data_IF_039727194785
#
_entry.id   IF_039727194785
#
_cell.length_a   1.000
_cell.length_b   1.000
_cell.length_c   1.000
_cell.angle_alpha   90.00
_cell.angle_beta   90.00
_cell.angle_gamma   90.00
#
_symmetry.space_group_name_H-M   'P 1'
#
loop_
_entity.id
_entity.type
_entity.pdbx_description
1 polymer ?
#
# COMPACT_ATOMS: atom_id res chain seq x y z
N UNK A 1 6.97 -47.20 23.02
CA UNK A 1 7.38 -45.64 23.30
C UNK A 1 7.28 -45.23 22.04
N UNK A 2 6.52 -44.13 21.74
CA UNK A 2 6.07 -43.41 20.70
C UNK A 2 7.61 -42.55 21.02
N UNK A 3 8.49 -42.37 20.29
CA UNK A 3 9.05 -40.85 19.54
C UNK A 3 8.89 -40.39 18.68
N UNK A 4 7.65 -39.21 18.40
CA UNK A 4 7.16 -38.12 17.62
C UNK A 4 8.35 -37.27 17.06
N UNK A 5 9.21 -37.36 16.26
CA UNK A 5 10.36 -36.61 15.07
C UNK A 5 9.65 -35.99 14.09
N UNK A 6 8.98 -34.84 14.42
CA UNK A 6 9.10 -34.53 12.95
C UNK A 6 10.54 -33.90 12.27
N UNK A 7 11.11 -34.64 11.11
CA UNK A 7 12.22 -34.06 10.86
C UNK A 7 11.82 -33.48 9.83
N UNK A 8 12.06 -31.89 9.77
CA UNK A 8 11.38 -31.00 8.71
C UNK A 8 12.78 -30.71 7.94
N UNK A 9 13.33 -30.68 7.05
CA UNK A 9 14.06 -30.40 5.77
C UNK A 9 13.66 -28.97 4.98
N UNK A 10 14.30 -27.65 5.16
CA UNK A 10 13.70 -26.30 4.24
C UNK A 10 14.73 -26.51 3.07
N UNK A 11 14.45 -26.80 1.99
CA UNK A 11 15.49 -26.20 0.49
C UNK A 11 16.33 -24.99 0.52
N UNK A 12 17.07 -24.53 1.45
CA UNK A 12 18.06 -23.11 0.84
C UNK A 12 17.99 -22.05 2.02
N UNK A 13 19.24 -21.41 2.08
CA UNK A 13 18.91 -20.87 3.25
C UNK A 13 19.15 -19.39 3.57
N UNK A 14 18.54 -18.26 4.88
CA UNK A 14 19.11 -17.73 5.06
C UNK A 14 19.54 -17.23 6.81
N UNK A 15 20.99 -17.82 6.97
CA UNK A 15 21.61 -17.49 8.40
C UNK A 15 20.88 -17.26 9.71
N UNK A 16 21.82 -18.25 10.92
CA UNK A 16 22.12 -18.42 11.93
C UNK A 16 20.64 -19.04 12.66
N UNK A 17 21.67 -20.44 12.81
CA UNK A 17 20.97 -21.11 14.40
C UNK A 17 22.21 -22.09 14.32
N UNK A 18 23.06 -21.42 15.11
CA UNK A 18 24.00 -22.73 16.12
C UNK A 18 23.76 -23.46 16.58
N UNK A 19 23.50 -24.62 16.52
CA UNK A 19 24.08 -25.90 17.31
C UNK A 19 23.41 -27.03 17.01
N UNK A 20 23.86 -28.44 16.63
CA UNK A 20 23.77 -29.96 16.32
C UNK A 20 23.99 -30.41 15.19
N UNK A 21 25.65 -30.20 15.03
CA UNK A 21 26.55 -30.68 13.70
C UNK A 21 27.63 -31.29 14.69
N UNK A 22 27.74 -32.64 14.39
CA UNK A 22 28.88 -33.31 15.12
C UNK A 22 28.38 -34.70 13.82
N UNK A 23 27.70 -34.57 13.09
CA UNK A 23 27.31 -36.11 12.45
C UNK A 23 27.24 -35.77 10.69
N UNK A 24 27.71 -36.16 9.95
CA UNK A 24 27.74 -35.81 8.58
C UNK A 24 28.71 -34.71 8.00
N UNK A 25 29.58 -34.49 7.70
CA UNK A 25 30.47 -33.90 6.64
C UNK A 25 31.49 -34.69 5.87
N UNK A 26 30.52 -35.02 4.68
CA UNK A 26 31.37 -35.83 3.80
C UNK A 26 30.68 -35.68 2.38
N UNK A 27 30.99 -35.28 1.02
CA UNK A 27 30.64 -35.13 -0.03
C UNK A 27 29.62 -34.04 -0.54
N UNK A 28 29.71 -32.75 -0.28
CA UNK A 28 29.48 -31.84 -1.53
C UNK A 28 30.53 -31.95 -2.66
N UNK A 29 29.74 -33.04 -3.62
CA UNK A 29 29.45 -32.19 -4.64
C UNK A 29 29.47 -33.29 -6.13
N UNK A 30 28.67 -32.62 -7.09
CA UNK A 30 28.87 -33.88 -8.24
C UNK A 30 27.23 -33.88 -8.66
N UNK A 31 25.79 -33.33 -9.13
CA UNK A 31 25.62 -33.60 -10.67
C UNK A 31 24.28 -32.58 -10.92
N UNK A 32 24.38 -32.26 -12.40
CA UNK A 32 23.48 -31.51 -12.86
C UNK A 32 22.45 -31.82 -13.10
N UNK A 33 21.25 -31.62 -13.80
CA UNK A 33 19.98 -31.91 -13.54
C UNK A 33 19.39 -32.71 -14.85
N UNK A 34 19.33 -34.24 -15.16
CA UNK A 34 18.61 -34.09 -15.84
C UNK A 34 18.01 -35.94 -15.73
N UNK A 35 16.98 -36.46 -15.97
CA UNK A 35 16.23 -37.57 -16.03
C UNK A 35 15.37 -38.12 -15.16
N UNK A 36 14.02 -37.07 -15.51
CA UNK A 36 12.98 -37.84 -14.83
C UNK A 36 12.26 -37.90 -15.97
N UNK A 37 12.12 -39.02 -17.42
CA UNK A 37 11.14 -39.68 -17.51
C UNK A 37 11.10 -41.03 -18.03
N UNK A 38 9.95 -41.41 -17.61
CA UNK A 38 9.60 -42.91 -18.04
C UNK A 38 9.29 -43.78 -16.49
N UNK A 39 7.88 -43.79 -15.83
CA UNK A 39 6.75 -44.24 -16.52
C UNK A 39 5.77 -43.74 -16.19
N UNK A 40 4.91 -43.41 -17.21
CA UNK A 40 3.92 -43.04 -17.17
C UNK A 40 2.93 -44.03 -17.35
N UNK A 41 1.83 -44.52 -16.78
CA UNK A 41 1.01 -45.45 -17.18
C UNK A 41 -0.48 -44.59 -16.91
N UNK A 42 -1.47 -44.35 -18.56
CA UNK A 42 -1.87 -43.16 -18.96
C UNK A 42 -3.59 -44.09 -18.37
N UNK A 43 -4.04 -44.24 -16.98
CA UNK A 43 -4.99 -44.18 -16.87
C UNK A 43 -5.45 -43.20 -15.36
N UNK A 44 -6.40 -42.36 -15.32
CA UNK A 44 -6.60 -41.54 -14.85
C UNK A 44 -7.24 -42.56 -13.38
N UNK A 45 -7.79 -41.83 -12.33
CA UNK A 45 -7.96 -41.87 -10.99
C UNK A 45 -7.14 -42.94 -10.16
N UNK A 46 -6.56 -41.96 -8.97
CA UNK A 46 -5.70 -42.79 -8.05
C UNK A 46 -4.74 -41.97 -7.29
N UNK A 47 -4.88 -41.70 -6.50
CA UNK A 47 -3.78 -41.16 -5.27
C UNK A 47 -2.79 -42.23 -5.55
N UNK A 48 -1.30 -42.39 -5.73
CA UNK A 48 -0.37 -43.12 -5.72
C UNK A 48 0.00 -43.11 -4.39
N UNK A 49 -0.23 -44.13 -3.69
CA UNK A 49 0.52 -44.01 -2.10
C UNK A 49 1.15 -44.87 -2.32
N UNK A 50 2.82 -44.48 -1.74
CA UNK A 50 3.63 -45.80 -1.08
C UNK A 50 3.62 -45.85 -0.07
N UNK A 51 2.39 -46.87 0.08
CA UNK A 51 2.51 -47.52 1.59
C UNK A 51 3.48 -48.32 1.37
N UNK A 52 4.91 -48.57 1.78
CA UNK A 52 5.84 -49.60 1.62
C UNK A 52 5.39 -51.06 3.10
N UNK A 53 4.94 -51.52 2.58
CA UNK A 53 4.23 -52.90 2.88
C UNK A 53 5.45 -54.06 2.17
N UNK A 54 6.56 -53.82 2.89
CA UNK A 54 8.10 -54.97 2.26
C UNK A 54 8.87 -54.27 1.11
N UNK A 55 10.37 -54.21 1.02
CA UNK A 55 11.37 -53.55 0.58
C UNK A 55 11.43 -52.99 -0.78
N UNK A 56 11.58 -51.90 -0.44
CA UNK A 56 11.90 -51.18 -1.96
C UNK A 56 13.33 -51.21 -2.57
N UNK A 57 13.12 -51.82 -3.93
CA UNK A 57 14.46 -51.81 -4.38
C UNK A 57 15.36 -50.55 -4.88
N UNK A 58 16.74 -50.75 -4.91
CA UNK A 58 17.57 -49.55 -4.21
C UNK A 58 17.68 -48.71 -5.51
N UNK A 59 17.52 -47.12 -5.68
CA UNK A 59 18.31 -46.37 -6.04
C UNK A 59 18.81 -45.04 -5.32
N UNK A 60 19.73 -44.34 -5.18
CA UNK A 60 20.37 -43.00 -4.50
C UNK A 60 20.54 -43.79 -2.90
N UNK A 61 21.73 -43.12 -2.58
CA UNK A 61 22.10 -43.18 -1.13
C UNK A 61 21.53 -42.74 -0.23
N UNK A 62 20.42 -43.20 0.68
CA UNK A 62 20.23 -43.00 2.33
C UNK A 62 20.36 -43.91 2.96
N UNK A 63 21.26 -44.25 4.55
CA UNK A 63 21.14 -44.69 4.76
C UNK A 63 20.22 -45.34 4.85
N UNK A 64 20.10 -47.32 5.29
CA UNK A 64 18.87 -47.98 5.16
C UNK A 64 17.86 -47.99 5.79
N UNK A 65 16.54 -47.86 6.36
CA UNK A 65 15.66 -48.20 7.14
C UNK A 65 16.44 -48.97 8.58
N UNK A 66 16.45 -50.27 7.40
CA UNK A 66 16.79 -51.35 8.44
C UNK A 66 17.91 -51.07 9.21
N UNK A 67 19.23 -50.32 8.60
CA UNK A 67 20.13 -49.99 9.60
C UNK A 67 20.22 -48.96 10.01
N UNK A 68 19.10 -48.57 10.96
CA UNK A 68 18.57 -48.00 11.91
C UNK A 68 17.17 -48.66 12.86
N UNK A 69 17.36 -50.15 12.89
CA UNK A 69 16.29 -50.83 13.49
C UNK A 69 14.31 -50.19 13.35
N UNK A 70 14.62 -50.02 12.04
CA UNK A 70 13.19 -49.70 12.00
C UNK A 70 12.37 -50.67 11.09
N UNK A 71 11.54 -51.05 11.87
CA UNK A 71 10.02 -52.65 11.47
C UNK A 71 9.16 -52.04 10.79
N UNK A 72 8.91 -51.05 10.94
CA UNK A 72 7.44 -50.44 9.94
C UNK A 72 7.29 -48.74 9.77
N UNK A 73 7.00 -48.48 8.71
CA UNK A 73 6.88 -47.08 8.37
C UNK A 73 5.37 -46.79 7.37
N UNK A 74 5.46 -45.81 8.14
CA UNK A 74 3.92 -44.84 6.82
C UNK A 74 4.30 -43.54 6.55
N UNK A 75 4.26 -43.34 5.27
CA UNK A 75 4.56 -42.31 4.61
C UNK A 75 3.42 -41.35 3.95
N UNK A 76 3.24 -39.90 4.11
CA UNK A 76 1.71 -39.42 3.13
C UNK A 76 2.84 -38.34 2.74
N UNK A 77 2.18 -37.70 1.84
CA UNK A 77 3.05 -36.54 0.85
C UNK A 77 1.89 -34.95 1.78
N UNK A 78 2.63 -34.44 1.73
CA UNK A 78 2.06 -33.16 2.26
C UNK A 78 1.60 -32.39 0.67
N UNK A 79 0.63 -31.98 0.69
CA UNK A 79 0.40 -31.39 -1.05
C UNK A 79 -0.58 -30.24 -0.95
N UNK A 80 0.54 -29.34 -1.68
CA UNK A 80 -0.25 -28.12 -1.84
C UNK A 80 -0.55 -27.56 -3.03
N UNK A 81 -1.77 -27.38 -3.53
CA UNK A 81 -2.17 -27.40 -5.22
C UNK A 81 -1.40 -28.10 -6.23
N UNK A 82 -1.68 -29.55 -5.88
CA UNK A 82 -0.94 -30.25 -6.76
C UNK A 82 0.46 -30.60 -6.71
N UNK A 83 1.03 -30.03 -5.58
CA UNK A 83 2.27 -29.65 -5.53
C UNK A 83 3.06 -30.59 -4.09
N UNK A 84 3.73 -31.76 -4.14
CA UNK A 84 4.31 -32.07 -3.17
C UNK A 84 5.75 -31.43 -2.42
N UNK A 85 4.95 -30.58 -1.32
CA UNK A 85 6.11 -30.08 -0.30
C UNK A 85 6.82 -30.48 0.65
N UNK A 86 6.51 -31.60 1.01
CA UNK A 86 7.05 -32.58 1.73
C UNK A 86 6.36 -34.09 2.55
N UNK A 87 6.66 -34.70 3.23
CA UNK A 87 6.18 -36.09 3.34
C UNK A 87 6.28 -36.47 5.02
N UNK A 88 5.24 -36.75 5.49
CA UNK A 88 4.92 -36.78 6.99
C UNK A 88 5.63 -38.06 7.37
N UNK A 89 6.18 -38.60 8.22
CA UNK A 89 6.84 -40.28 8.22
C UNK A 89 6.38 -40.84 9.50
N UNK A 90 5.73 -41.50 9.35
CA UNK A 90 5.95 -42.03 10.97
C UNK A 90 6.72 -43.73 11.37
N UNK A 91 7.62 -44.10 12.06
CA UNK A 91 8.86 -45.05 11.94
C UNK A 91 8.23 -45.77 12.94
N UNK A 92 8.72 -46.80 12.99
CA UNK A 92 8.26 -47.54 14.27
C UNK A 92 9.39 -48.63 13.88
N UNK A 93 9.67 -49.13 15.89
CA UNK A 93 10.82 -50.30 15.73
C UNK A 93 10.74 -51.66 15.48
N UNK A 94 9.24 -52.14 16.39
CA UNK A 94 8.85 -53.39 16.35
C UNK A 94 7.97 -53.25 14.90
N UNK A 95 7.60 -54.78 14.33
CA UNK A 95 6.47 -54.93 12.99
C UNK A 95 5.38 -54.04 13.52
N UNK A 96 4.90 -53.59 12.93
CA UNK A 96 3.19 -52.69 12.98
C UNK A 96 2.40 -52.94 11.62
N UNK A 97 1.51 -53.44 11.88
CA UNK A 97 0.39 -53.51 11.02
C UNK A 97 -0.70 -52.10 10.55
N UNK A 98 0.06 -51.57 9.56
CA UNK A 98 -1.48 -49.71 9.61
C UNK A 98 -2.50 -50.35 9.56
N UNK A 99 -3.69 -50.03 10.18
CA UNK A 99 -5.07 -49.89 10.03
C UNK A 99 -5.39 -48.44 9.21
N UNK A 100 -6.62 -48.85 8.33
CA UNK A 100 -7.01 -47.74 8.07
C UNK A 100 -7.44 -46.45 8.15
N UNK A 101 -7.83 -46.25 9.60
CA UNK A 101 -8.23 -45.40 10.58
C UNK A 101 -7.01 -44.90 10.87
N UNK A 102 -5.74 -45.61 10.99
CA UNK A 102 -4.35 -44.90 11.37
C UNK A 102 -3.74 -44.46 9.92
N UNK A 103 -4.28 -44.56 8.87
CA UNK A 103 -3.58 -44.01 7.48
C UNK A 103 -4.44 -42.67 7.07
N UNK A 104 -5.94 -42.93 7.41
CA UNK A 104 -6.88 -41.71 7.40
C UNK A 104 -6.18 -40.59 8.20
N UNK A 105 -6.00 -40.73 9.67
CA UNK A 105 -5.17 -39.89 10.76
C UNK A 105 -3.71 -39.12 10.22
N UNK A 106 -3.02 -40.20 9.39
CA UNK A 106 -1.97 -39.38 8.85
C UNK A 106 -2.21 -38.74 7.63
N UNK A 107 -3.43 -38.97 6.87
CA UNK A 107 -3.71 -37.78 5.69
C UNK A 107 -3.87 -36.63 6.18
N UNK A 108 -5.07 -37.10 7.56
CA UNK A 108 -5.82 -35.48 7.87
C UNK A 108 -4.63 -34.81 8.41
N UNK A 109 -3.74 -35.34 9.30
CA UNK A 109 -2.77 -34.25 9.66
C UNK A 109 -1.83 -33.95 8.68
N UNK A 110 -1.58 -34.93 7.36
CA UNK A 110 -0.90 -34.16 6.15
C UNK A 110 -1.32 -32.91 5.42
N UNK A 111 -2.60 -33.10 5.62
CA UNK A 111 -3.82 -31.95 4.66
C UNK A 111 -3.55 -31.17 5.71
N UNK A 112 -3.70 -31.22 7.07
CA UNK A 112 -3.85 -29.95 8.17
C UNK A 112 -2.56 -29.39 7.82
N UNK A 113 -1.32 -30.21 8.01
CA UNK A 113 0.34 -29.12 7.68
C UNK A 113 0.15 -28.69 6.64
N UNK A 114 -0.53 -29.37 5.06
CA UNK A 114 -0.31 -28.03 3.93
C UNK A 114 -0.94 -27.26 4.10
N UNK A 115 -2.73 -26.92 4.27
CA UNK A 115 -2.98 -25.98 4.92
C UNK A 115 -2.00 -24.66 5.48
N UNK A 116 -1.60 -25.22 6.60
CA UNK A 116 -1.07 -24.57 7.88
C UNK A 116 0.73 -23.74 6.82
N UNK A 117 0.85 -24.68 6.47
CA UNK A 117 2.32 -24.53 5.25
C UNK A 117 2.11 -23.38 4.39
N UNK A 118 0.77 -23.61 3.72
CA UNK A 118 0.10 -22.52 2.46
C UNK A 118 -0.20 -21.29 3.24
N UNK A 119 -1.00 -21.11 4.21
CA UNK A 119 -1.06 -20.18 5.02
C UNK A 119 0.23 -19.31 5.82
N UNK A 120 0.95 -20.07 5.96
CA UNK A 120 1.99 -19.03 6.81
C UNK A 120 3.07 -18.70 5.69
N UNK A 121 3.20 -19.25 4.34
CA UNK A 121 3.59 -18.95 2.91
C UNK A 121 2.66 -17.60 2.47
N UNK A 122 1.61 -17.42 2.88
CA UNK A 122 0.67 -16.80 1.86
C UNK A 122 0.79 -15.46 3.16
N UNK A 123 1.12 -15.25 4.46
CA UNK A 123 1.68 -14.55 5.20
C UNK A 123 2.48 -13.87 4.83
N UNK A 124 3.79 -14.77 4.95
CA UNK A 124 4.71 -13.93 4.79
C UNK A 124 5.43 -13.44 3.06
N UNK A 125 4.48 -13.76 2.43
CA UNK A 125 4.50 -13.46 0.94
C UNK A 125 3.97 -11.82 1.40
N UNK A 126 2.48 -11.57 1.61
CA UNK A 126 1.97 -10.47 1.68
C UNK A 126 2.56 -9.51 2.97
N UNK A 127 2.91 -10.06 3.50
CA UNK A 127 3.77 -9.00 4.50
C UNK A 127 5.14 -8.60 3.80
N UNK A 128 5.82 -9.54 3.11
CA UNK A 128 6.85 -9.09 2.65
C UNK A 128 6.74 -8.09 1.32
N UNK A 129 5.18 -8.25 0.45
CA UNK A 129 4.39 -7.17 -0.54
C UNK A 129 4.19 -6.12 -0.13
N UNK A 130 3.71 -5.84 1.19
CA UNK A 130 3.66 -5.15 2.06
C UNK A 130 4.37 -3.90 2.34
N UNK A 131 5.75 -4.39 3.05
CA UNK A 131 6.78 -3.79 3.26
C UNK A 131 7.47 -3.51 1.96
N UNK A 132 8.06 -4.17 0.88
CA UNK A 132 8.31 -3.22 -0.38
C UNK A 132 7.51 -2.27 -0.85
N UNK A 133 5.77 -2.53 -0.78
CA UNK A 133 5.32 -1.33 -1.24
C UNK A 133 5.42 0.24 -0.82
N UNK A 134 5.23 -0.05 0.92
CA UNK A 134 5.45 0.95 2.07
C UNK A 134 7.04 0.99 1.68
N UNK A 135 7.96 0.71 1.34
CA UNK A 135 9.53 1.41 1.00
C UNK A 135 9.20 1.97 -0.39
N UNK A 136 8.88 1.60 -1.14
CA UNK A 136 8.68 2.32 -2.23
C UNK A 136 7.66 3.57 -2.42
N UNK A 137 7.31 3.73 -1.67
CA UNK A 137 6.41 5.07 -1.12
C UNK A 137 6.47 5.86 -0.17
N UNK A 138 7.05 5.51 0.54
CA UNK A 138 8.08 5.96 1.61
C UNK A 138 9.75 7.05 0.80
N UNK A 139 9.94 6.06 -0.49
CA UNK A 139 11.21 6.78 -1.07
C UNK A 139 10.77 7.94 -2.47
N UNK A 140 9.42 7.39 -2.69
CA UNK A 140 9.01 8.18 -3.78
C UNK A 140 8.43 9.69 -2.84
N UNK A 141 8.02 9.86 -1.88
CA UNK A 141 7.47 10.85 -0.97
C UNK A 141 8.60 11.49 -0.75
N UNK A 142 9.75 10.91 -0.23
CA UNK A 142 10.97 11.77 0.16
C UNK A 142 11.33 12.16 -1.35
N UNK A 143 11.49 11.60 -2.29
CA UNK A 143 11.94 12.27 -3.77
C UNK A 143 11.49 13.51 -3.95
N UNK A 144 9.80 12.98 -3.72
CA UNK A 144 9.03 14.46 -4.23
C UNK A 144 8.96 15.89 -3.24
N UNK A 145 9.66 15.11 -1.75
CA UNK A 145 9.49 16.36 -1.32
C UNK A 145 11.08 16.97 -1.56
N UNK A 146 12.00 16.35 -1.39
CA UNK A 146 13.58 17.02 -2.38
C UNK A 146 13.15 17.70 -3.23
N UNK A 147 12.72 17.45 -4.53
CA UNK A 147 12.10 17.92 -5.92
C UNK A 147 11.78 19.13 -5.31
N UNK A 148 10.37 19.23 -4.31
CA UNK A 148 9.65 20.31 -4.27
C UNK A 148 11.04 21.57 -3.61
N UNK A 149 11.87 21.40 -2.59
CA UNK A 149 12.29 22.48 -2.28
C UNK A 149 13.33 22.77 -3.43
N UNK A 150 14.04 21.97 -4.20
CA UNK A 150 14.88 22.24 -5.23
C UNK A 150 14.04 23.23 -6.08
N UNK A 151 12.96 22.83 -6.63
CA UNK A 151 12.23 23.59 -7.72
C UNK A 151 11.49 25.22 -7.10
N UNK A 152 11.28 25.14 -5.75
CA UNK A 152 10.49 26.36 -4.64
C UNK A 152 11.70 27.28 -5.21
N UNK A 153 13.19 27.07 -5.07
CA UNK A 153 14.18 27.99 -4.83
C UNK A 153 14.66 28.85 -6.05
N UNK A 154 14.43 28.13 -7.38
CA UNK A 154 14.71 28.78 -8.30
C UNK A 154 13.53 29.67 -8.53
N UNK A 155 11.90 28.75 -8.61
CA UNK A 155 10.91 29.25 -8.99
C UNK A 155 10.48 30.89 -8.53
N UNK A 156 10.92 31.21 -6.63
CA UNK A 156 10.68 32.17 -6.01
C UNK A 156 11.81 33.34 -6.61
N UNK A 157 12.56 32.54 -6.95
CA UNK A 157 13.89 34.27 -7.71
C UNK A 157 12.97 34.31 -8.72
N UNK A 158 12.31 33.48 -10.01
CA UNK A 158 11.80 33.75 -10.98
C UNK A 158 10.87 35.04 -10.67
N UNK A 159 9.79 34.35 -10.12
CA UNK A 159 8.87 35.51 -9.22
C UNK A 159 9.74 36.70 -8.33
N UNK A 160 10.44 36.26 -7.34
CA UNK A 160 11.13 38.02 -7.09
C UNK A 160 11.64 38.91 -8.49
N UNK A 161 11.99 38.29 -9.08
CA UNK A 161 12.55 39.01 -10.49
C UNK A 161 11.67 39.97 -11.31
N UNK A 162 10.43 38.63 -11.36
CA UNK A 162 9.36 39.62 -12.30
C UNK A 162 9.06 41.32 -11.25
N UNK A 163 8.19 40.24 -10.33
CA UNK A 163 7.82 41.61 -9.17
C UNK A 163 8.54 42.80 -9.33
N UNK A 164 10.10 42.82 -8.87
CA UNK A 164 10.55 44.02 -9.26
C UNK A 164 10.95 44.62 -10.02
N UNK A 165 10.59 43.80 -11.51
CA UNK A 165 10.98 44.65 -12.45
C UNK A 165 9.43 45.15 -13.18
N UNK A 166 8.25 44.44 -12.95
CA UNK A 166 7.54 45.10 -12.91
C UNK A 166 7.14 46.21 -12.42
N UNK A 167 7.62 46.35 -10.99
CA UNK A 167 7.54 47.50 -9.91
C UNK A 167 8.74 48.57 -10.82
N UNK A 168 9.73 48.23 -11.15
CA UNK A 168 10.38 49.18 -12.11
C UNK A 168 9.74 49.65 -13.56
N UNK A 169 9.15 48.90 -14.51
CA UNK A 169 8.57 49.02 -15.13
C UNK A 169 7.12 50.20 -14.90
N UNK A 170 6.39 50.50 -14.01
CA UNK A 170 5.57 50.53 -13.01
C UNK A 170 6.09 52.65 -13.32
N UNK A 171 7.24 52.29 -12.22
CA UNK A 171 8.00 53.42 -11.71
C UNK A 171 8.85 54.33 -12.93
N UNK A 172 8.88 53.66 -14.25
CA UNK A 172 9.78 54.20 -15.28
C UNK A 172 8.24 54.29 -16.50
N UNK A 173 6.75 54.37 -16.28
CA UNK A 173 5.83 54.57 -16.95
C UNK A 173 5.65 53.58 -18.17
N UNK A 174 6.97 52.32 -18.56
CA UNK A 174 6.67 51.68 -19.59
C UNK A 174 5.96 50.40 -19.50
N UNK A 175 5.13 50.77 -20.35
CA UNK A 175 3.91 49.48 -20.26
C UNK A 175 4.15 48.04 -21.30
N UNK A 176 5.91 48.45 -22.21
CA UNK A 176 6.31 47.68 -22.72
C UNK A 176 6.38 46.51 -22.85
N UNK A 177 6.47 45.99 -21.11
CA UNK A 177 7.24 44.61 -20.93
C UNK A 177 5.81 43.95 -19.85
N UNK A 178 4.75 44.54 -18.76
CA UNK A 178 3.75 44.76 -18.07
C UNK A 178 3.09 43.50 -18.74
N UNK A 179 2.31 43.18 -19.39
CA UNK A 179 1.87 42.01 -19.99
C UNK A 179 2.93 40.51 -19.63
N UNK A 180 4.16 40.99 -20.66
CA UNK A 180 4.83 39.58 -20.26
C UNK A 180 5.47 39.90 -18.97
N UNK A 181 5.41 40.60 -18.09
CA UNK A 181 6.00 40.30 -16.94
C UNK A 181 5.01 39.45 -15.90
N UNK A 182 3.71 40.01 -15.69
CA UNK A 182 2.02 39.57 -15.21
C UNK A 182 2.51 38.15 -16.34
N UNK A 183 2.58 37.77 -17.08
CA UNK A 183 2.63 36.84 -17.93
C UNK A 183 3.46 35.53 -16.92
N UNK A 184 4.81 35.69 -16.62
CA UNK A 184 5.98 35.40 -15.98
C UNK A 184 5.55 34.77 -14.37
N UNK A 185 5.21 36.06 -14.32
CA UNK A 185 4.72 36.10 -12.44
C UNK A 185 3.74 35.24 -12.36
N UNK A 186 2.84 34.87 -12.78
CA UNK A 186 1.26 34.48 -13.09
C UNK A 186 1.89 32.56 -13.37
N UNK A 187 2.55 32.59 -13.94
CA UNK A 187 3.07 30.91 -14.49
C UNK A 187 3.82 30.74 -12.90
N UNK A 188 4.93 31.04 -12.99
CA UNK A 188 5.92 30.91 -11.76
C UNK A 188 4.79 30.82 -10.41
N UNK A 189 4.01 31.88 -9.92
CA UNK A 189 2.91 31.16 -8.92
C UNK A 189 2.29 29.88 -9.15
N UNK A 190 1.70 29.69 -10.69
CA UNK A 190 0.87 28.74 -10.62
C UNK A 190 1.82 27.41 -10.40
N UNK A 191 2.83 27.19 -11.13
CA UNK A 191 3.85 26.16 -11.30
C UNK A 191 4.04 25.95 -9.11
N UNK A 192 4.41 26.71 -8.56
CA UNK A 192 5.13 26.56 -7.28
C UNK A 192 3.40 26.41 -6.72
N UNK A 193 1.90 26.31 -6.82
CA UNK A 193 0.94 25.75 -6.31
C UNK A 193 0.44 24.12 -7.13
N UNK A 194 1.13 23.75 -8.06
CA UNK A 194 1.17 22.49 -8.53
C UNK A 194 2.07 22.16 -7.97
N UNK A 195 3.53 22.40 -7.32
CA UNK A 195 4.57 21.54 -7.24
C UNK A 195 4.07 20.90 -5.17
N UNK A 196 3.25 21.89 -4.93
CA UNK A 196 2.47 21.81 -3.41
C UNK A 196 1.86 21.00 -4.04
N UNK A 197 0.56 20.91 -4.42
CA UNK A 197 -0.69 19.77 -4.61
C UNK A 197 0.07 18.78 -4.69
N UNK A 198 1.21 18.47 -5.45
CA UNK A 198 2.01 17.06 -5.77
C UNK A 198 2.42 16.67 -4.54
N UNK A 199 3.46 17.97 -3.70
CA UNK A 199 3.67 17.08 -2.14
C UNK A 199 2.70 16.59 -1.22
N UNK A 200 1.55 17.30 -1.37
CA UNK A 200 0.42 17.65 -0.34
C UNK A 200 -0.69 15.91 -0.43
N UNK A 201 -0.21 15.62 -1.61
CA UNK A 201 -0.98 14.23 -1.73
C UNK A 201 0.03 13.17 -1.67
N UNK A 202 1.83 13.30 -2.18
CA UNK A 202 2.25 12.28 -1.33
C UNK A 202 2.57 12.32 -0.09
N UNK A 203 2.15 13.36 0.90
CA UNK A 203 2.44 13.05 2.39
C UNK A 203 1.14 12.65 2.64
N UNK A 204 0.09 12.71 2.38
CA UNK A 204 -1.26 11.88 2.65
C UNK A 204 -1.16 10.20 2.48
N UNK A 205 -0.14 10.11 0.80
CA UNK A 205 -0.42 8.86 0.50
C UNK A 205 0.72 7.63 1.82
N UNK A 206 1.47 8.62 2.30
CA UNK A 206 2.27 8.65 3.08
C UNK A 206 1.95 8.32 4.69
N UNK A 207 0.90 8.92 4.94
CA UNK A 207 0.66 8.81 6.29
C UNK A 207 1.42 9.41 6.96
N UNK A 208 2.42 11.01 6.48
CA UNK A 208 2.84 11.83 6.96
C UNK A 208 2.60 12.94 7.09
N UNK A 209 1.49 13.54 6.61
CA UNK A 209 0.89 14.67 7.29
C UNK A 209 0.54 15.10 8.23
N UNK A 210 0.96 16.10 8.95
CA UNK A 210 0.76 16.96 9.86
C UNK A 210 -0.57 17.49 10.13
N UNK A 211 -0.97 17.07 11.13
CA UNK A 211 -2.39 17.99 11.11
C UNK A 211 -2.58 18.70 12.50
N UNK A 212 -2.62 19.93 12.74
CA UNK A 212 -2.50 20.52 13.86
C UNK A 212 -4.28 20.96 14.00
N UNK A 213 -4.97 20.42 15.42
CA UNK A 213 -6.42 20.48 15.70
C UNK A 213 -6.17 21.54 16.68
N UNK A 214 -7.53 22.47 16.48
CA UNK A 214 -7.16 23.60 17.56
C UNK A 214 -8.90 23.72 17.22
N UNK A 215 -9.44 24.00 18.37
CA UNK A 215 -10.91 24.96 18.50
C UNK A 215 -11.25 26.26 17.91
N UNK A 216 -12.06 26.73 16.71
CA UNK A 216 -12.21 27.97 16.19
C UNK A 216 -13.37 28.25 15.96
N UNK A 217 -14.03 29.46 15.90
CA UNK A 217 -15.24 30.16 15.60
C UNK A 217 -14.96 29.76 13.80
N UNK A 218 -16.29 29.23 13.39
CA UNK A 218 -16.55 29.08 11.99
C UNK A 218 -16.56 30.50 11.17
N UNK A 219 -17.05 31.15 11.66
CA UNK A 219 -17.58 32.54 10.83
C UNK A 219 -16.37 33.88 10.58
N UNK A 220 -15.41 34.14 11.55
CA UNK A 220 -14.47 34.45 10.93
C UNK A 220 -13.34 33.87 9.88
N UNK A 221 -13.58 32.62 9.96
CA UNK A 221 -12.84 31.50 9.55
C UNK A 221 -13.38 32.04 7.80
N UNK A 222 -14.75 31.88 7.83
CA UNK A 222 -15.42 31.67 6.25
C UNK A 222 -15.50 33.38 5.44
N UNK A 223 -15.55 34.33 6.65
CA UNK A 223 -15.07 35.97 5.98
C UNK A 223 -13.75 36.31 5.26
N UNK A 224 -12.94 35.80 6.26
CA UNK A 224 -11.59 35.49 5.88
C UNK A 224 -11.50 34.99 4.18
N UNK A 225 -11.65 33.69 4.06
CA UNK A 225 -12.07 33.00 2.19
C UNK A 225 -12.93 33.81 2.06
N UNK A 226 -13.97 33.99 2.19
CA UNK A 226 -14.82 34.88 1.17
C UNK A 226 -13.92 36.41 0.81
N UNK A 227 -13.42 36.95 1.30
CA UNK A 227 -12.63 38.03 1.11
C UNK A 227 -11.62 38.00 0.29
N UNK A 228 -10.88 36.58 0.53
CA UNK A 228 -10.34 36.39 -0.52
C UNK A 228 -10.54 35.80 -1.95
N UNK A 229 -11.78 35.14 -1.70
CA UNK A 229 -12.19 34.98 -2.85
C UNK A 229 -12.84 35.64 -4.04
N UNK A 230 -12.86 36.39 -3.27
CA UNK A 230 -14.12 37.80 -4.04
C UNK A 230 -13.69 38.62 -5.10
N UNK A 231 -12.36 39.08 -5.44
CA UNK A 231 -11.70 39.05 -6.38
C UNK A 231 -11.31 38.25 -7.42
N UNK A 232 -11.15 36.65 -6.91
CA UNK A 232 -11.32 35.41 -8.33
C UNK A 232 -12.82 35.56 -8.96
N UNK A 233 -13.82 35.56 -8.13
CA UNK A 233 -14.84 35.25 -8.59
C UNK A 233 -15.03 36.38 -9.40
N UNK A 234 -14.99 37.98 -9.53
CA UNK A 234 -15.24 38.89 -10.39
C UNK A 234 -14.80 39.18 -11.51
N UNK A 235 -13.09 38.37 -11.35
CA UNK A 235 -12.47 38.21 -12.51
C UNK A 235 -13.26 37.82 -13.83
N UNK A 236 -13.50 36.42 -13.07
CA UNK A 236 -14.72 35.70 -14.19
C UNK A 236 -15.90 35.95 -13.87
N UNK A 237 -16.50 37.33 -13.80
CA UNK A 237 -17.79 37.94 -13.94
C UNK A 237 -19.03 37.04 -13.14
N UNK A 238 -18.42 36.14 -12.52
CA UNK A 238 -19.26 35.92 -11.35
C UNK A 238 -19.62 36.37 -10.31
N UNK A 239 -20.80 35.49 -9.50
CA UNK A 239 -21.59 36.29 -7.55
C UNK A 239 -20.76 35.02 -6.96
N UNK A 240 -20.49 35.70 -5.81
CA UNK A 240 -20.09 35.06 -4.50
C UNK A 240 -21.11 35.30 -3.49
N UNK A 241 -21.92 34.00 -3.01
CA UNK A 241 -22.92 34.48 -1.92
C UNK A 241 -22.86 32.88 -0.68
N UNK A 242 -22.89 33.78 0.10
CA UNK A 242 -22.57 33.18 1.55
C UNK A 242 -23.50 32.89 2.34
N UNK A 243 -24.06 31.80 3.08
CA UNK A 243 -24.81 31.39 4.19
C UNK A 243 -24.26 30.65 5.29
N UNK A 244 -23.71 31.88 6.46
CA UNK A 244 -22.71 31.28 7.34
C UNK A 244 -23.62 31.61 8.63
N UNK A 245 -24.80 30.67 9.04
CA UNK A 245 -25.62 31.64 10.22
C UNK A 245 -24.80 31.49 11.97
N UNK A 246 -24.98 32.24 12.40
CA UNK A 246 -24.39 32.33 13.81
C UNK A 246 -24.18 31.34 14.68
N UNK A 247 -25.44 30.47 14.43
CA UNK A 247 -25.88 29.01 14.95
C UNK A 247 -24.44 27.99 14.49
N UNK A 248 -24.17 28.31 13.99
CA UNK A 248 -23.14 27.09 13.23
C UNK A 248 -22.00 27.21 14.46
N UNK A 249 -21.23 28.07 15.23
CA UNK A 249 -20.74 28.01 16.70
C UNK A 249 -19.40 27.88 15.69
N UNK A 250 -18.37 27.06 16.48
CA UNK A 250 -16.78 26.78 17.12
C UNK A 250 -16.64 25.41 16.53
N UNK A 251 -16.02 24.85 15.56
CA UNK A 251 -15.60 23.79 15.34
C UNK A 251 -14.07 23.15 16.09
N UNK A 252 -13.60 22.01 15.85
CA UNK A 252 -12.56 21.56 16.48
C UNK A 252 -11.59 20.93 15.36
N UNK A 253 -11.17 21.45 14.69
CA UNK A 253 -10.31 21.26 13.37
C UNK A 253 -9.20 21.47 13.20
N UNK A 254 -8.23 21.05 12.13
CA UNK A 254 -7.20 22.25 11.50
C UNK A 254 -7.95 23.26 10.37
N UNK A 255 -7.70 24.90 10.96
CA UNK A 255 -7.88 25.55 10.17
C UNK A 255 -7.51 26.01 8.99
N UNK A 256 -6.25 25.87 8.90
CA UNK A 256 -5.40 26.03 7.78
C UNK A 256 -5.63 24.47 6.92
N UNK A 257 -6.16 23.41 7.16
CA UNK A 257 -6.38 22.77 6.05
C UNK A 257 -8.03 22.89 5.53
N UNK A 258 -8.76 22.98 6.67
CA UNK A 258 -9.99 23.61 6.18
C UNK A 258 -10.42 24.52 4.96
N UNK A 259 -9.60 25.54 5.00
CA UNK A 259 -9.41 26.80 4.72
C UNK A 259 -8.63 26.22 3.00
N UNK A 260 -7.36 25.24 3.18
CA UNK A 260 -6.79 24.73 1.85
C UNK A 260 -8.31 23.93 0.90
N UNK A 261 -8.84 23.30 1.44
CA UNK A 261 -10.24 22.51 1.16
C UNK A 261 -11.15 23.56 0.86
N UNK A 262 -11.55 24.64 1.06
CA UNK A 262 -12.45 25.66 0.51
C UNK A 262 -12.05 26.50 -0.65
N UNK A 263 -10.45 26.98 -0.68
CA UNK A 263 -9.64 27.57 -1.45
C UNK A 263 -10.08 26.79 -2.70
N UNK A 264 -9.46 25.28 -2.61
CA UNK A 264 -9.49 24.10 -3.84
C UNK A 264 -11.18 24.31 -4.44
N UNK A 265 -12.36 24.48 -3.69
CA UNK A 265 -13.64 24.11 -4.09
C UNK A 265 -13.80 25.71 -4.75
N UNK A 266 -14.10 26.46 -4.29
CA UNK A 266 -14.29 27.91 -4.81
C UNK A 266 -13.60 28.33 -5.80
N UNK A 267 -12.29 28.12 -5.99
CA UNK A 267 -11.30 27.95 -7.47
C UNK A 267 -12.05 27.48 -8.41
N UNK A 268 -11.84 26.15 -8.44
CA UNK A 268 -12.52 25.08 -9.10
C UNK A 268 -14.10 25.70 -9.81
N UNK A 269 -14.88 25.81 -8.63
CA UNK A 269 -16.43 26.70 -9.07
C UNK A 269 -16.30 27.73 -9.71
N UNK A 270 -15.39 28.60 -9.67
CA UNK A 270 -14.95 30.10 -10.10
C UNK A 270 -14.44 29.97 -11.37
N UNK A 271 -13.78 28.69 -11.86
CA UNK A 271 -13.06 28.27 -12.80
C UNK A 271 -14.16 28.00 -14.15
N UNK A 272 -14.83 27.07 -13.35
CA UNK A 272 -16.04 26.68 -13.88
C UNK A 272 -17.18 27.18 -14.51
N UNK A 273 -17.55 28.65 -13.95
CA UNK A 273 -18.65 28.97 -13.87
C UNK A 273 -18.20 30.36 -15.06
N UNK A 274 -19.08 30.83 -15.53
CA UNK A 274 -18.90 31.97 -16.12
C UNK A 274 -20.58 33.00 -16.15
N UNK A 275 -20.36 34.28 -15.45
CA UNK A 275 -21.73 35.26 -15.38
C UNK A 275 -22.71 34.55 -14.81
N UNK A 276 -22.06 33.68 -13.60
CA UNK A 276 -23.24 32.77 -12.53
C UNK A 276 -23.01 33.24 -10.95
N UNK A 277 -23.43 31.95 -10.24
CA UNK A 277 -23.10 32.12 -9.17
C UNK A 277 -23.03 31.01 -8.10
N UNK A 278 -21.67 31.43 -7.12
CA UNK A 278 -21.30 30.23 -6.41
C UNK A 278 -21.75 30.43 -4.75
N UNK A 279 -22.19 29.47 -4.85
CA UNK A 279 -22.37 29.36 -2.91
C UNK A 279 -21.97 28.99 -2.20
N UNK A 280 -21.48 29.57 -1.09
CA UNK A 280 -20.67 28.71 0.20
C UNK A 280 -21.91 29.06 1.46
N UNK A 281 -22.37 27.16 1.52
CA UNK A 281 -23.43 27.39 2.51
C UNK A 281 -22.76 26.42 3.34
N UNK A 282 -22.86 27.07 4.98
CA UNK A 282 -22.44 26.53 6.25
C UNK A 282 -23.60 25.75 7.15
N UNK A 283 -23.23 25.07 7.34
CA UNK A 283 -25.03 24.27 8.81
C UNK A 283 -24.22 23.26 9.49
N UNK A 284 -24.93 23.62 10.60
CA UNK A 284 -24.72 22.56 12.11
C UNK A 284 -25.97 21.32 11.70
N UNK A 285 -25.22 20.62 11.90
CA UNK A 285 -26.51 19.00 11.77
C UNK A 285 -25.89 17.73 12.63
N UNK A 286 -26.95 17.04 13.19
CA UNK A 286 -26.64 15.73 13.74
C UNK A 286 -27.12 15.01 13.21
N UNK A 287 -25.94 13.91 13.04
CA UNK A 287 -26.00 12.48 12.29
C UNK A 287 -25.84 11.10 13.40
N UNK A 288 -26.56 10.81 13.72
CA UNK A 288 -26.20 9.06 14.22
C UNK A 288 -26.02 9.59 15.71
N UNK A 289 -25.95 10.98 16.22
CA UNK A 289 -25.83 11.58 17.44
C UNK A 289 -24.51 12.24 17.80
N UNK A 290 -23.71 12.54 16.37
CA UNK A 290 -22.69 12.67 16.13
C UNK A 290 -23.28 14.32 15.98
N UNK A 291 -22.13 15.38 16.24
CA UNK A 291 -22.39 16.56 15.50
C UNK A 291 -21.60 17.20 14.36
N UNK A 292 -22.65 17.57 13.57
CA UNK A 292 -21.77 17.79 12.09
C UNK A 292 -21.49 19.23 11.70
N UNK A 293 -20.64 19.83 11.30
CA UNK A 293 -20.89 21.29 10.79
C UNK A 293 -20.00 20.62 9.09
N UNK A 294 -21.10 21.28 7.93
CA UNK A 294 -21.53 20.72 6.56
C UNK A 294 -21.25 21.96 5.62
N UNK A 295 -19.74 21.82 5.47
CA UNK A 295 -19.08 23.03 4.10
C UNK A 295 -19.89 22.63 2.49
N UNK A 296 -20.99 23.64 2.18
CA UNK A 296 -21.22 23.16 0.67
C UNK A 296 -21.09 24.15 -0.35
N UNK A 297 -20.02 23.87 -1.40
CA UNK A 297 -19.80 24.50 -2.34
C UNK A 297 -20.31 24.36 -3.32
N UNK A 298 -21.43 25.06 -3.73
CA UNK A 298 -22.25 25.37 -5.11
C UNK A 298 -22.00 26.27 -6.24
N UNK A 299 -21.98 25.78 -7.69
CA UNK A 299 -22.13 26.70 -8.60
C UNK A 299 -23.38 26.65 -9.69
N UNK A 300 -23.29 27.35 -10.47
CA UNK A 300 -24.48 27.60 -11.61
C UNK A 300 -23.47 27.23 -12.64
N UNK A 301 -21.96 26.54 -13.24
CA UNK A 301 -21.51 26.68 -13.92
C UNK A 301 -21.90 24.94 -15.16
N UNK A 302 -20.94 24.35 -15.66
CA UNK A 302 -21.37 23.83 -16.69
C UNK A 302 -21.21 22.46 -16.20
N UNK A 303 -21.12 22.41 -14.76
CA UNK A 303 -21.73 20.61 -14.29
C UNK A 303 -20.73 19.69 -14.74
N UNK A 304 -20.64 18.41 -14.06
CA UNK A 304 -19.74 17.49 -14.24
C UNK A 304 -20.65 16.21 -15.24
N UNK A 305 -19.53 15.60 -16.00
CA UNK A 305 -20.27 14.63 -17.33
C UNK A 305 -19.88 13.55 -15.95
N UNK A 306 -21.52 12.49 -16.10
CA UNK A 306 -21.35 11.37 -15.51
C UNK A 306 -20.35 10.66 -15.70
N UNK A 307 -19.47 10.12 -15.17
CA UNK A 307 -18.14 9.02 -15.00
C UNK A 307 -18.90 7.19 -15.13
#
# INVERSE_FOLDING_TARGET
MIRTGAVWWPSRPTTSYHRWSTLYSSNRDSAHPEALSSSANPSGQGTDFLIHRSPVPARTARPRPQDAGVSGAASVPIIIRGKTYGVLNILFFEPHDFTDGEIQLLQNLADSAAVAISNARLIEETEQAREDAEEANRTKSQFLANMSHELRTPLNAIIGYSEMLQEEAEDLQTEEFEEDLERINGAGKHLLGLINDVLDISKIEAGAMDIYLGTFPVEPMIQDVATTMQALVETNSNSLKIDCPDSVGSIHADTTKIRQCLFNLLSNASKFTEQGTISLTVSRDTEDGQEWINFAVADTGIGMTDE
#
